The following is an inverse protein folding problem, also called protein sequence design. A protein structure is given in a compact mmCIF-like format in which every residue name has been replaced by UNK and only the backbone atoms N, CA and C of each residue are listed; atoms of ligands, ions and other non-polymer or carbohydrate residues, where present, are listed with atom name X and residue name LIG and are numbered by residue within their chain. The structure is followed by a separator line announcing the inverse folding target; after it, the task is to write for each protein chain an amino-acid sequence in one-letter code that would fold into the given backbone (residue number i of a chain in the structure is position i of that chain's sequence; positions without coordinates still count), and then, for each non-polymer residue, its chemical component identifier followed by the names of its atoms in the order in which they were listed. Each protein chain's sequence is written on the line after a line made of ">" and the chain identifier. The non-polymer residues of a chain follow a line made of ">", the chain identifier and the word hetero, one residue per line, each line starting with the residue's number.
data_IF_931962936819
#
_entry.id   IF_931962936819
#
_cell.length_a   1.000
_cell.length_b   1.000
_cell.length_c   1.000
_cell.angle_alpha   90.00
_cell.angle_beta   90.00
_cell.angle_gamma   90.00
#
_symmetry.space_group_name_H-M   'P 1'
#
loop_
_entity.id
_entity.type
_entity.pdbx_description
1 polymer ?
#
# COMPACT_ATOMS: atom_id res chain seq x y z
N UNK A 1 16.89 18.88 -11.34
CA UNK A 1 17.48 18.73 -10.09
C UNK A 1 17.31 19.18 -8.73
N UNK A 2 16.21 20.65 -9.27
CA UNK A 2 15.79 21.40 -7.72
C UNK A 2 14.07 21.24 -7.23
N UNK A 3 13.31 20.84 -7.95
CA UNK A 3 11.90 20.32 -7.90
C UNK A 3 11.49 19.21 -7.82
N UNK A 4 12.03 18.35 -6.76
CA UNK A 4 10.81 17.14 -6.30
C UNK A 4 10.11 18.19 -5.37
N UNK A 5 9.09 19.20 -5.12
CA UNK A 5 8.59 18.87 -4.60
C UNK A 5 8.44 17.85 -3.38
N UNK A 6 9.19 17.46 -2.13
CA UNK A 6 8.98 16.60 -1.31
C UNK A 6 7.55 17.18 -0.38
N UNK A 7 6.61 16.70 -0.92
CA UNK A 7 4.94 17.25 0.31
C UNK A 7 6.01 16.91 1.63
N UNK A 8 5.35 18.15 2.22
CA UNK A 8 6.10 17.66 4.18
C UNK A 8 4.74 16.63 4.31
N UNK A 9 4.04 15.70 3.96
CA UNK A 9 3.05 15.01 4.07
C UNK A 9 3.82 13.57 4.89
N UNK A 10 4.89 13.29 4.11
CA UNK A 10 5.67 12.16 4.46
C UNK A 10 6.47 12.27 5.31
N UNK A 11 6.10 12.44 6.48
CA UNK A 11 6.75 12.50 8.02
C UNK A 11 6.37 11.60 9.30
N UNK A 12 6.93 10.09 9.48
CA UNK A 12 6.31 9.32 10.83
C UNK A 12 6.58 8.22 10.61
N UNK A 13 6.88 7.77 11.18
CA UNK A 13 7.35 5.88 11.27
C UNK A 13 7.00 5.49 10.44
N UNK A 14 6.07 5.09 9.59
CA UNK A 14 4.83 4.63 8.96
C UNK A 14 5.50 4.79 7.48
N UNK A 15 6.74 4.85 6.80
CA UNK A 15 7.00 5.10 5.59
C UNK A 15 6.77 4.25 4.40
N UNK A 16 6.01 2.83 5.00
CA UNK A 16 5.73 2.09 4.01
C UNK A 16 4.28 2.17 3.71
N UNK A 17 3.15 2.80 4.31
CA UNK A 17 2.14 3.35 4.39
C UNK A 17 2.64 4.82 3.58
N UNK A 18 3.23 5.40 4.01
CA UNK A 18 3.35 6.79 3.01
C UNK A 18 3.61 6.31 1.53
N UNK A 19 4.51 5.22 1.67
CA UNK A 19 5.06 5.08 0.08
C UNK A 19 3.81 3.95 -1.11
N UNK A 20 3.13 2.96 -0.09
CA UNK A 20 1.87 2.95 -0.76
C UNK A 20 0.84 3.83 -1.17
N UNK A 21 0.53 4.88 -0.58
CA UNK A 21 -0.20 6.11 -0.99
C UNK A 21 0.32 6.42 -2.21
N UNK A 22 1.72 7.28 -2.38
CA UNK A 22 2.62 7.68 -3.27
C UNK A 22 2.31 6.85 -4.63
N UNK A 23 2.12 5.35 -4.46
CA UNK A 23 2.36 4.36 -5.65
C UNK A 23 0.91 4.70 -6.24
N UNK A 24 -0.20 4.36 -5.25
CA UNK A 24 -1.28 4.60 -6.07
C UNK A 24 -2.15 5.83 -6.64
N UNK A 25 -1.66 6.98 -5.71
CA UNK A 25 -2.13 8.28 -6.25
C UNK A 25 -0.71 8.46 -7.81
N UNK A 26 0.12 7.79 -7.79
CA UNK A 26 0.77 8.02 -9.00
C UNK A 26 0.34 7.36 -10.32
N UNK A 27 -0.68 6.02 -9.90
CA UNK A 27 -1.55 5.24 -11.21
C UNK A 27 -1.75 6.23 -11.97
N UNK A 28 -1.81 6.01 -13.29
CA UNK A 28 -2.62 6.73 -14.52
C UNK A 28 -4.11 5.81 -14.43
N UNK A 29 -5.07 6.67 -15.22
CA UNK A 29 -6.22 5.80 -15.66
C UNK A 29 -5.92 4.75 -15.85
N UNK A 30 -7.08 3.56 -14.99
CA UNK A 30 -6.92 2.18 -15.06
C UNK A 30 -5.03 1.18 -15.03
N UNK A 31 -4.56 2.03 -14.63
CA UNK A 31 -2.94 1.61 -14.18
C UNK A 31 -3.08 0.96 -13.21
N UNK A 32 -2.14 0.07 -13.09
CA UNK A 32 -2.02 -1.64 -11.89
C UNK A 32 -1.08 -1.46 -11.46
N UNK A 33 -0.81 -1.36 -10.01
CA UNK A 33 0.14 -1.75 -9.33
C UNK A 33 0.37 -3.20 -8.28
N UNK A 34 1.33 -3.61 -8.08
CA UNK A 34 1.27 -4.58 -6.82
C UNK A 34 2.62 -3.88 -6.37
N UNK A 35 1.64 -4.19 -4.60
CA UNK A 35 2.90 -3.88 -4.00
C UNK A 35 3.03 -4.48 -2.76
N UNK A 36 4.68 -5.07 -2.21
CA UNK A 36 4.75 -5.55 -1.09
C UNK A 36 4.71 -4.34 0.28
N UNK A 37 4.53 -5.14 1.29
CA UNK A 37 4.57 -4.33 2.76
C UNK A 37 4.50 -5.75 3.45
N UNK A 38 4.63 -5.13 4.87
CA UNK A 38 4.09 -6.07 5.99
C UNK A 38 3.10 -6.30 5.98
N UNK A 39 2.64 -7.87 6.67
CA UNK A 39 1.19 -8.39 6.48
C UNK A 39 0.29 -7.52 7.38
N UNK A 40 1.22 -6.85 8.76
CA UNK A 40 0.40 -5.86 9.84
C UNK A 40 -0.40 -4.74 9.16
N UNK A 41 -0.15 -4.45 7.73
CA UNK A 41 -1.35 -3.31 7.27
C UNK A 41 -2.64 -4.11 7.30
N UNK A 42 -2.38 -5.19 7.05
CA UNK A 42 -4.48 -5.78 7.48
C UNK A 42 -4.46 -5.55 8.53
N UNK A 43 -4.25 -5.88 9.38
CA UNK A 43 -4.78 -5.84 10.75
C UNK A 43 -4.55 -4.71 11.90
N UNK A 44 -3.57 -3.15 11.02
CA UNK A 44 -3.37 -1.59 11.83
C UNK A 44 -4.20 -1.25 11.65
N UNK A 45 -4.80 -1.20 13.21
CA UNK A 45 -5.91 -0.12 13.31
C UNK A 45 -5.48 1.28 13.38
N UNK A 46 -4.42 1.75 13.64
CA UNK A 46 -3.38 3.34 13.53
C UNK A 46 -4.44 4.33 12.57
N UNK A 47 -4.65 5.64 13.10
CA UNK A 47 -5.65 6.16 12.45
C UNK A 47 -4.89 6.41 11.16
N UNK A 48 -3.81 6.55 10.65
CA UNK A 48 -3.02 6.54 9.30
C UNK A 48 -3.89 5.79 8.16
N UNK A 49 -3.37 4.16 9.38
CA UNK A 49 -3.61 3.23 8.34
C UNK A 49 -4.88 2.83 7.65
N UNK A 50 -5.71 3.30 9.10
CA UNK A 50 -7.98 3.26 8.66
C UNK A 50 -7.68 4.56 7.64
N UNK A 51 -7.80 5.72 7.76
CA UNK A 51 -7.53 6.88 6.81
C UNK A 51 -7.50 6.28 5.17
N UNK A 52 -5.69 5.71 5.23
CA UNK A 52 -5.53 5.13 4.01
C UNK A 52 -6.14 3.50 3.53
N UNK A 53 -6.33 2.65 4.20
CA UNK A 53 -7.70 1.85 3.65
C UNK A 53 -8.77 2.29 3.36
N UNK A 54 -9.49 3.39 3.73
CA UNK A 54 -10.92 3.87 3.72
C UNK A 54 -10.36 5.02 1.88
N UNK A 55 -9.21 5.47 1.51
CA UNK A 55 -9.23 6.01 0.62
C UNK A 55 -9.14 4.87 -0.32
N UNK A 56 -8.44 3.64 0.05
CA UNK A 56 -8.20 2.69 -0.70
C UNK A 56 -9.08 2.09 -1.52
N UNK A 57 -9.93 1.70 -0.33
CA UNK A 57 -11.70 1.47 -1.09
C UNK A 57 -12.58 2.18 -1.63
N UNK A 58 -12.17 3.36 -1.24
CA UNK A 58 -13.50 4.52 -1.63
C UNK A 58 -13.06 4.69 -3.22
N UNK A 59 -11.67 4.61 -3.62
CA UNK A 59 -11.39 5.71 -4.94
C UNK A 59 -10.60 4.57 -5.88
N UNK A 60 -10.07 3.46 -5.01
CA UNK A 60 -8.93 2.49 -5.89
C UNK A 60 -9.91 1.12 -5.58
N UNK A 61 -9.45 0.25 -6.80
CA UNK A 61 -9.86 -1.29 -6.92
C UNK A 61 -9.03 -2.15 -6.34
N UNK A 62 -8.76 -2.56 -5.27
CA UNK A 62 -8.01 -3.75 -4.02
C UNK A 62 -8.61 -5.16 -5.04
N UNK A 63 -7.83 -5.53 -6.16
CA UNK A 63 -8.66 -6.70 -6.88
C UNK A 63 -7.79 -8.18 -5.86
N UNK A 64 -6.74 -8.54 -5.68
CA UNK A 64 -6.50 -8.89 -4.30
C UNK A 64 -5.21 -9.09 -3.40
N UNK A 65 -5.41 -9.49 -2.28
CA UNK A 65 -4.21 -9.96 -1.07
C UNK A 65 -3.67 -10.98 -1.80
N UNK A 66 -2.33 -11.42 -1.27
CA UNK A 66 -1.34 -12.22 -1.44
C UNK A 66 -0.45 -12.45 -0.67
N UNK A 67 -0.95 -13.06 0.28
CA UNK A 67 -0.42 -13.49 1.86
C UNK A 67 0.52 -14.15 1.11
N UNK A 68 2.39 -14.11 1.56
CA UNK A 68 3.39 -14.69 1.73
C UNK A 68 3.76 -15.44 2.90
N UNK A 69 4.01 -16.60 3.36
CA UNK A 69 4.51 -17.53 4.22
C UNK A 69 5.56 -16.43 4.95
N UNK A 70 5.80 -16.92 6.40
CA UNK A 70 6.45 -16.29 7.34
C UNK A 70 7.93 -17.11 6.71
N UNK A 71 9.01 -16.36 6.80
CA UNK A 71 10.58 -16.85 6.87
C UNK A 71 10.87 -16.94 5.11
N UNK A 72 9.81 -16.65 4.78
CA UNK A 72 10.22 -17.02 2.81
C UNK A 72 11.10 -15.82 2.53
N UNK A 73 11.29 -14.85 2.90
CA UNK A 73 12.42 -14.13 2.79
C UNK A 73 13.56 -14.34 3.77
N UNK A 74 14.05 -15.13 4.64
CA UNK A 74 15.27 -15.63 4.93
C UNK A 74 16.79 -15.59 4.20
N UNK A 75 17.70 -15.26 4.47
CA UNK A 75 18.06 -14.58 5.83
C UNK A 75 17.75 -13.16 6.12
N UNK A 76 17.40 -12.48 5.25
CA UNK A 76 16.75 -11.17 4.98
C UNK A 76 16.01 -10.81 6.41
N UNK A 77 14.86 -11.33 5.91
CA UNK A 77 13.69 -11.42 7.29
C UNK A 77 12.87 -12.15 7.58
N UNK A 78 12.46 -12.39 8.90
CA UNK A 78 11.31 -13.39 9.02
C UNK A 78 10.33 -12.36 8.85
N UNK A 79 9.87 -11.99 8.66
CA UNK A 79 8.59 -10.35 9.06
C UNK A 79 7.41 -11.41 7.70
N UNK A 80 6.30 -11.61 8.40
CA UNK A 80 5.13 -11.93 7.31
C UNK A 80 4.99 -11.12 6.14
N UNK A 81 4.86 -10.91 5.31
CA UNK A 81 4.83 -9.63 3.92
C UNK A 81 3.15 -10.22 3.27
N UNK A 82 3.05 -9.09 3.00
CA UNK A 82 1.67 -9.49 1.95
C UNK A 82 1.88 -8.48 0.42
N UNK A 83 1.23 -8.59 -0.92
CA UNK A 83 1.24 -8.20 -2.05
C UNK A 83 -0.10 -7.57 -2.20
N UNK A 84 -0.43 -6.59 -2.28
CA UNK A 84 -1.82 -5.76 -3.10
C UNK A 84 -1.78 -5.35 -4.06
N UNK A 85 -2.33 -6.17 -5.07
CA UNK A 85 -2.92 -5.83 -6.43
C UNK A 85 -4.02 -4.94 -6.66
N UNK A 86 -3.38 -3.57 -6.71
CA UNK A 86 -4.24 -2.28 -6.66
C UNK A 86 -4.52 -1.74 -8.45
N UNK A 87 -5.80 -1.54 -8.54
CA UNK A 87 -5.76 -0.97 -9.97
C UNK A 87 -6.73 0.55 -10.07
N UNK A 88 -6.59 1.51 -10.26
CA UNK A 88 -6.93 2.88 -10.63
C UNK A 88 -8.03 2.74 -11.78
N UNK A 89 -8.89 1.85 -11.76
CA UNK A 89 -10.27 1.56 -12.24
C UNK A 89 -11.74 2.08 -11.23
N UNK A 90 -11.47 2.36 -10.72
CA UNK A 90 -13.06 2.83 -9.96
C UNK A 90 -12.75 2.28 -7.95
N UNK A 91 -13.89 2.52 -7.42
CA UNK A 91 -13.61 1.89 -6.18
C UNK A 91 -13.62 0.17 -5.51
N UNK A 92 -13.40 -0.47 -4.92
CA UNK A 92 -13.62 -1.57 -5.01
C UNK A 92 -14.94 -2.39 -4.32
N UNK A 93 -14.68 -3.64 -5.40
CA UNK A 93 -16.82 -4.19 -5.26
C UNK A 93 -16.44 -5.10 -4.34
N UNK A 94 -15.38 -5.85 -4.56
CA UNK A 94 -15.07 -7.71 -3.66
C UNK A 94 -13.59 -7.62 -3.66
N UNK A 95 -13.14 -8.25 -2.85
CA UNK A 95 -12.04 -8.64 -2.06
C UNK A 95 -11.89 -10.68 -2.20
#
# INVERSE_FOLDING_TARGET
>A
WDNIHIDTHYKGPNLDYYFLEHVIDSLAVNGKAAIILPERFLYDVSKECITLKDKIFQNYNLDCIFSIPSGALLPYTAVKLCILFISNSGPTDRI
#
